data_IF_615866065003
#
_entry.id   IF_615866065003
#
_cell.length_a   1.000
_cell.length_b   1.000
_cell.length_c   1.000
_cell.angle_alpha   90.00
_cell.angle_beta   90.00
_cell.angle_gamma   90.00
#
_symmetry.space_group_name_H-M   'P 1'
#
loop_
_entity.id
_entity.type
_entity.pdbx_description
1 polymer ?
#
# COMPACT_ATOMS: atom_id res chain seq x y z
N UNK A 1 14.49 -4.57 7.24
CA UNK A 1 13.30 -3.79 7.54
C UNK A 1 12.31 -2.98 6.85
N UNK A 2 11.17 -3.52 5.98
CA UNK A 2 10.49 -2.96 4.96
C UNK A 2 9.85 -1.76 5.85
N UNK A 3 10.55 -0.75 5.25
CA UNK A 3 10.07 0.75 5.70
C UNK A 3 9.02 1.00 4.88
N UNK A 4 7.81 0.26 5.22
CA UNK A 4 6.64 0.49 4.17
C UNK A 4 5.54 2.15 5.52
N UNK A 5 4.91 2.86 4.72
CA UNK A 5 4.74 3.85 5.11
C UNK A 5 3.46 3.48 4.89
N UNK A 6 2.30 3.55 6.00
CA UNK A 6 0.80 3.24 5.68
C UNK A 6 0.26 4.94 6.15
N UNK A 7 -0.90 5.13 5.05
CA UNK A 7 -1.89 6.28 4.97
C UNK A 7 -2.88 5.95 4.38
N UNK A 8 -3.86 6.66 4.76
CA UNK A 8 -5.57 6.68 4.54
C UNK A 8 -5.92 7.95 3.94
N UNK A 9 -6.49 7.48 2.49
CA UNK A 9 -6.75 8.52 1.79
C UNK A 9 -8.01 8.40 1.45
N UNK A 10 -9.39 8.81 1.83
CA UNK A 10 -11.06 9.21 1.56
C UNK A 10 -11.39 7.65 2.08
N UNK A 11 -10.65 7.13 2.73
CA UNK A 11 -11.34 5.58 3.57
C UNK A 11 -10.85 4.75 2.79
N UNK A 12 -9.75 4.65 2.27
CA UNK A 12 -8.85 3.60 1.27
C UNK A 12 -7.60 3.63 2.30
N UNK A 13 -6.94 2.60 2.59
CA UNK A 13 -5.92 2.23 3.20
C UNK A 13 -4.74 2.68 1.57
N UNK A 14 -3.71 3.33 1.86
CA UNK A 14 -2.86 3.40 0.97
C UNK A 14 -1.11 3.22 1.73
N UNK A 15 -0.32 2.05 0.91
CA UNK A 15 0.85 1.77 1.41
C UNK A 15 1.78 2.29 0.57
N UNK A 16 2.84 3.09 0.92
CA UNK A 16 3.81 3.77 -0.02
C UNK A 16 5.29 2.33 0.34
N UNK A 17 5.66 1.97 -0.41
CA UNK A 17 6.99 1.02 -0.49
C UNK A 17 7.96 1.24 -1.46
N UNK A 18 9.00 0.92 -0.90
CA UNK A 18 10.65 0.82 -1.57
C UNK A 18 10.42 -0.18 -2.44
N UNK A 19 9.48 -1.21 -2.73
CA UNK A 19 9.51 -2.22 -3.52
C UNK A 19 8.57 -2.60 -4.20
N UNK A 20 9.56 -3.23 -5.74
CA UNK A 20 8.79 -3.39 -6.84
C UNK A 20 7.46 -5.16 -6.62
N UNK A 21 7.95 -5.81 -5.50
CA UNK A 21 7.07 -6.69 -5.11
C UNK A 21 6.70 -7.09 -3.78
N UNK A 22 5.26 -6.74 -3.35
CA UNK A 22 4.72 -6.44 -2.16
C UNK A 22 3.98 -7.93 -1.51
N UNK A 23 4.02 -8.14 -0.73
CA UNK A 23 3.39 -9.09 0.10
C UNK A 23 1.86 -8.49 0.77
N UNK A 24 0.46 -8.91 0.35
CA UNK A 24 -0.53 -8.39 0.84
C UNK A 24 -0.95 -9.71 1.77
N UNK A 25 -0.93 -9.32 3.36
CA UNK A 25 -1.70 -10.39 4.76
C UNK A 25 -3.14 -9.82 5.04
N UNK A 26 -3.62 -9.04 4.83
CA UNK A 26 -4.73 -8.45 5.33
C UNK A 26 -4.71 -7.64 6.29
N UNK A 27 -3.31 -8.06 6.74
CA UNK A 27 -3.10 -7.18 8.15
C UNK A 27 -3.86 -8.12 9.08
N UNK A 28 -3.60 -9.25 9.62
CA UNK A 28 -3.52 -9.69 10.85
C UNK A 28 -4.75 -9.69 11.70
N UNK A 29 -5.98 -9.21 11.26
CA UNK A 29 -7.25 -9.38 11.79
C UNK A 29 -7.74 -9.98 11.14
N UNK A 30 -8.92 -10.93 12.20
CA UNK A 30 -9.94 -11.84 11.81
C UNK A 30 -10.54 -11.50 10.34
N UNK A 31 -10.58 -10.56 9.73
CA UNK A 31 -11.51 -10.15 8.48
C UNK A 31 -10.17 -10.14 7.50
N UNK A 32 -8.94 -10.57 7.70
CA UNK A 32 -7.34 -10.60 6.61
C UNK A 32 -8.00 -11.87 5.97
N UNK A 33 -7.30 -11.65 4.48
CA UNK A 33 -7.29 -12.63 3.44
C UNK A 33 -6.00 -13.51 3.32
N UNK A 34 -5.90 -14.37 2.50
CA UNK A 34 -5.02 -15.15 1.98
C UNK A 34 -3.64 -14.31 1.82
N UNK A 35 -2.40 -14.76 1.92
CA UNK A 35 -1.61 -13.52 1.57
C UNK A 35 -1.33 -13.79 -0.19
N UNK A 36 -1.28 -12.00 -0.43
CA UNK A 36 -0.95 -11.84 -1.63
C UNK A 36 -0.27 -11.52 -2.37
N UNK A 37 0.64 -11.69 -3.43
CA UNK A 37 1.86 -11.25 -3.80
C UNK A 37 1.65 -10.69 -5.02
N UNK A 38 1.66 -9.17 -4.54
CA UNK A 38 1.31 -8.15 -6.18
C UNK A 38 2.67 -7.58 -6.58
N UNK A 39 3.03 -7.42 -7.96
CA UNK A 39 3.94 -6.38 -8.52
C UNK A 39 3.37 -5.28 -8.32
N UNK A 40 4.03 -4.25 -8.35
CA UNK A 40 3.83 -2.90 -8.98
C UNK A 40 4.02 -2.48 -10.53
N UNK A 41 2.71 -2.12 -11.13
CA UNK A 41 2.98 -2.53 -12.55
C UNK A 41 3.90 -0.85 -12.72
N UNK A 42 4.04 -1.02 -14.01
CA UNK A 42 5.37 0.05 -14.67
C UNK A 42 5.01 1.81 -14.08
N UNK A 43 3.88 1.98 -13.41
CA UNK A 43 3.34 3.05 -13.03
C UNK A 43 3.56 3.04 -11.40
N UNK A 44 4.15 2.02 -11.10
CA UNK A 44 4.68 1.66 -9.78
C UNK A 44 3.64 1.74 -8.75
N UNK A 45 2.54 1.33 -9.09
CA UNK A 45 1.30 1.31 -8.29
C UNK A 45 0.76 -0.64 -8.50
N UNK A 46 0.23 -1.01 -7.68
CA UNK A 46 -0.89 -2.14 -7.45
C UNK A 46 -1.59 -1.96 -6.56
N UNK A 47 -3.12 -2.79 -6.84
CA UNK A 47 -4.35 -3.03 -5.33
C UNK A 47 -4.37 -4.12 -5.54
N UNK A 48 -4.14 -4.30 -3.94
CA UNK A 48 -4.84 -5.85 -3.74
C UNK A 48 -6.30 -6.47 -3.57
N UNK A 49 -6.74 -7.16 -4.36
CA UNK A 49 -7.89 -8.13 -5.24
C UNK A 49 -9.15 -7.64 -3.63
N UNK A 50 -8.24 -8.32 -2.84
CA UNK A 50 -9.17 -8.56 -0.99
C UNK A 50 -9.61 -7.20 -0.80
N UNK A 51 -8.86 -6.51 0.06
CA UNK A 51 -8.88 -6.01 0.97
C UNK A 51 -8.80 -4.01 0.20
N UNK A 52 -8.80 -4.10 -0.84
CA UNK A 52 -8.61 -2.96 -1.68
C UNK A 52 -7.51 -2.27 -1.58
N UNK A 53 -6.49 -2.17 -0.79
CA UNK A 53 -5.03 -1.71 -0.54
C UNK A 53 -4.35 -1.50 -1.61
N UNK A 54 -4.43 0.26 -1.23
CA UNK A 54 -3.36 0.37 -2.41
C UNK A 54 -1.59 0.61 -2.47
N UNK A 55 -0.99 -0.23 -2.95
CA UNK A 55 0.47 0.16 -2.91
C UNK A 55 0.86 1.13 -4.02
N UNK A 56 1.94 1.61 -3.53
CA UNK A 56 2.40 2.80 -4.32
C UNK A 56 4.30 2.81 -4.80
N UNK A 57 4.71 2.87 -5.06
CA UNK A 57 6.19 2.70 -5.60
C UNK A 57 6.76 4.19 -4.81
N UNK A 58 7.46 4.10 -3.65
CA UNK A 58 8.64 5.07 -3.76
C UNK A 58 9.05 5.93 -4.80
N UNK A 59 9.02 7.42 -4.47
CA UNK A 59 9.61 7.93 -5.85
C UNK A 59 8.74 8.69 -7.14
N UNK A 60 7.62 7.82 -7.10
CA UNK A 60 6.58 7.94 -8.00
C UNK A 60 6.02 9.42 -7.55
N UNK A 61 5.35 10.06 -8.75
CA UNK A 61 4.46 10.93 -8.19
C UNK A 61 3.00 10.61 -7.56
N UNK A 62 2.68 9.20 -7.27
CA UNK A 62 1.58 9.06 -6.63
C UNK A 62 2.26 8.85 -5.00
N UNK A 63 3.54 8.42 -4.79
CA UNK A 63 3.97 8.25 -3.85
C UNK A 63 3.95 9.54 -3.10
N UNK A 64 4.67 10.91 -4.03
CA UNK A 64 4.45 12.07 -3.27
C UNK A 64 3.12 12.87 -3.12
N UNK A 65 2.10 12.25 -4.12
CA UNK A 65 0.46 12.53 -3.89
C UNK A 65 0.00 12.31 -2.80
N UNK A 66 0.33 10.89 -2.47
CA UNK A 66 0.36 10.62 -1.21
C UNK A 66 0.55 10.79 0.44
N UNK A 67 2.01 11.28 0.31
CA UNK A 67 2.30 12.06 1.05
C UNK A 67 2.02 13.19 1.72
N UNK A 68 1.57 14.56 0.55
CA UNK A 68 1.17 15.30 0.26
C UNK A 68 -0.64 15.34 1.28
N UNK A 69 -0.63 14.57 1.05
CA UNK A 69 -2.80 14.63 1.11
C UNK A 69 -3.33 13.31 1.85
N UNK A 70 -2.35 12.28 2.52
CA UNK A 70 -2.98 10.90 3.31
C UNK A 70 -2.63 11.09 4.54
N UNK A 71 -3.50 11.19 5.61
CA UNK A 71 -3.60 11.12 6.82
C UNK A 71 -2.00 9.50 7.02
N UNK A 72 -1.34 9.78 7.94
CA UNK A 72 -0.62 9.04 8.51
C UNK A 72 -1.27 8.31 9.45
N UNK A 73 -1.08 7.27 9.06
CA UNK A 73 -2.21 5.62 9.70
C UNK A 73 -1.02 5.41 11.21
N UNK A 74 -1.76 5.51 12.25
CA UNK A 74 -0.19 4.97 13.57
C UNK A 74 -0.89 3.71 12.87
N UNK A 75 0.39 2.99 13.66
CA UNK A 75 1.13 1.68 13.53
C UNK A 75 -0.02 0.60 14.40
#
# INVERSE_FOLDING_TARGET
>A
MMNDEFFLEDGKEVVVTSHMNVRCDGGNGPLGHPAEFLTLSSKGQAVCGYCGRRYVLEGTPAATAVRATGQTKAA
#
